data_IF_654385323318
#
_entry.id   IF_654385323318
#
_cell.length_a   1.000
_cell.length_b   1.000
_cell.length_c   1.000
_cell.angle_alpha   90.00
_cell.angle_beta   90.00
_cell.angle_gamma   90.00
#
_symmetry.space_group_name_H-M   'P 1'
#
loop_
_entity.id
_entity.type
_entity.pdbx_description
1 polymer ?
#
# COMPACT_ATOMS: atom_id res chain seq x y z
N UNK A 1 -2.52 -18.36 -21.48
CA UNK A 1 -2.80 -17.50 -20.78
C UNK A 1 -2.08 -17.08 -19.49
N UNK A 2 -1.30 -16.66 -19.37
CA UNK A 2 -0.07 -16.69 -18.26
C UNK A 2 -1.29 -16.91 -16.85
N UNK A 3 -0.93 -18.06 -16.37
CA UNK A 3 -1.25 -18.12 -14.68
C UNK A 3 -0.61 -17.40 -13.64
N UNK A 4 0.75 -17.27 -14.34
CA UNK A 4 1.70 -16.36 -12.95
C UNK A 4 1.41 -15.05 -13.05
N UNK A 5 0.80 -14.06 -14.19
CA UNK A 5 0.16 -13.16 -14.14
C UNK A 5 -1.30 -12.73 -13.29
N UNK A 6 -1.83 -13.40 -12.75
CA UNK A 6 -2.66 -13.57 -11.83
C UNK A 6 -2.67 -13.17 -10.18
N UNK A 7 -1.19 -13.80 -10.14
CA UNK A 7 -1.27 -13.94 -8.36
C UNK A 7 -1.06 -13.08 -8.28
N UNK A 8 -0.71 -11.66 -8.76
CA UNK A 8 0.45 -10.14 -8.26
C UNK A 8 -0.63 -9.47 -8.15
N UNK A 9 -1.94 -9.54 -9.24
CA UNK A 9 -2.95 -8.90 -9.72
C UNK A 9 -4.22 -8.99 -8.02
N UNK A 10 -4.09 -10.35 -7.92
CA UNK A 10 -4.68 -11.17 -6.94
C UNK A 10 -4.65 -10.29 -5.60
N UNK A 11 -3.29 -10.05 -5.22
CA UNK A 11 -2.22 -10.08 -4.06
C UNK A 11 -2.45 -7.82 -3.92
N UNK A 12 -2.64 -7.42 -5.34
CA UNK A 12 -3.20 -5.84 -5.34
C UNK A 12 -4.21 -5.48 -4.71
N UNK A 13 -5.21 -6.29 -5.14
CA UNK A 13 -6.68 -6.17 -4.80
C UNK A 13 -6.77 -6.79 -3.52
N UNK A 14 -6.65 -7.95 -2.83
CA UNK A 14 -6.62 -8.06 -1.84
C UNK A 14 -5.79 -6.65 -0.44
N UNK A 15 -4.51 -6.06 -0.98
CA UNK A 15 -3.91 -5.11 -0.29
C UNK A 15 -5.09 -4.00 -0.52
N UNK A 16 -5.60 -3.33 -1.56
CA UNK A 16 -6.75 -2.37 -1.27
C UNK A 16 -7.61 -2.82 -1.03
N UNK A 17 -7.84 -3.82 -0.48
CA UNK A 17 -9.67 -4.53 0.21
C UNK A 17 -8.89 -3.91 1.64
N UNK A 18 -7.68 -4.98 2.25
CA UNK A 18 -7.14 -4.63 3.55
C UNK A 18 -6.97 -3.02 3.98
N UNK A 19 -6.62 -2.16 3.30
CA UNK A 19 -5.96 -0.57 3.03
C UNK A 19 -7.55 -0.39 3.27
N UNK A 20 -8.43 -0.08 2.50
CA UNK A 20 -9.92 0.41 2.78
C UNK A 20 -10.53 0.11 4.53
N UNK A 21 -10.49 -1.41 4.14
CA UNK A 21 -10.70 -2.21 5.68
C UNK A 21 -10.48 -1.35 7.10
N UNK A 22 -8.74 -1.45 6.98
CA UNK A 22 -7.90 -1.06 7.99
C UNK A 22 -8.55 0.33 8.04
N UNK A 23 -8.57 1.49 7.14
CA UNK A 23 -8.77 2.84 7.40
C UNK A 23 -10.70 3.20 7.67
N UNK A 24 -11.27 2.48 7.02
CA UNK A 24 -13.24 2.45 7.44
C UNK A 24 -12.82 2.27 9.07
N UNK A 25 -11.93 1.10 9.77
CA UNK A 25 -12.00 0.69 11.20
C UNK A 25 -11.20 2.00 12.24
N UNK A 26 -10.70 2.31 11.85
CA UNK A 26 -10.08 3.37 12.37
C UNK A 26 -10.51 4.56 11.93
N UNK A 27 -11.06 5.05 11.67
CA UNK A 27 -12.28 5.93 11.45
C UNK A 27 -13.33 5.72 12.06
N UNK A 28 -13.91 4.65 12.34
CA UNK A 28 -14.87 4.44 13.49
C UNK A 28 -14.48 4.65 14.67
N UNK A 29 -13.33 4.37 14.88
CA UNK A 29 -13.13 4.62 16.49
C UNK A 29 -13.71 6.07 17.32
N UNK A 30 -14.16 5.74 18.84
CA UNK A 30 -14.40 6.84 19.00
C UNK A 30 -13.38 7.98 19.70
N UNK A 31 -12.76 7.03 19.86
CA UNK A 31 -10.98 7.70 20.74
C UNK A 31 -9.60 7.04 20.44
N UNK A 32 -9.17 7.31 19.02
CA UNK A 32 -7.70 6.70 18.40
C UNK A 32 -6.89 7.30 18.92
N UNK A 33 -5.73 5.82 19.30
CA UNK A 33 -4.37 5.69 19.88
C UNK A 33 -3.74 6.46 19.03
N UNK A 34 -2.37 6.61 19.64
CA UNK A 34 -1.18 6.65 18.68
C UNK A 34 -0.32 5.63 18.11
N UNK A 35 -0.53 4.30 18.88
CA UNK A 35 -0.63 3.18 18.35
C UNK A 35 -1.15 2.85 17.45
N UNK A 36 -2.92 2.65 17.32
CA UNK A 36 -3.54 2.44 15.85
C UNK A 36 -3.10 3.16 14.67
N UNK A 37 -3.07 4.76 14.99
CA UNK A 37 -2.49 5.76 13.83
C UNK A 37 -0.73 5.37 13.14
N UNK A 38 -0.22 5.07 14.25
CA UNK A 38 0.93 4.60 13.17
C UNK A 38 0.49 2.57 12.84
N UNK A 39 -0.07 2.33 13.04
CA UNK A 39 -0.57 0.82 12.47
C UNK A 39 -1.17 1.12 11.02
N UNK A 40 -2.02 1.93 10.82
CA UNK A 40 -2.24 2.69 9.52
C UNK A 40 -1.29 3.49 8.47
N UNK A 41 -0.30 4.59 9.59
CA UNK A 41 0.44 4.84 9.23
C UNK A 41 1.47 3.65 8.10
N UNK A 42 1.82 2.88 8.64
CA UNK A 42 2.42 1.68 7.98
C UNK A 42 1.78 1.00 7.16
N UNK A 43 0.51 1.24 7.09
CA UNK A 43 -0.16 0.04 6.33
C UNK A 43 0.17 1.38 4.82
N UNK A 44 -0.61 2.46 5.19
CA UNK A 44 -0.02 3.13 3.87
C UNK A 44 1.61 3.11 3.01
N UNK A 45 2.21 3.79 4.19
CA UNK A 45 3.62 3.37 3.67
C UNK A 45 4.10 2.16 2.64
N UNK A 46 3.68 0.95 3.61
CA UNK A 46 3.72 -0.04 2.82
C UNK A 46 3.06 -0.02 1.51
N UNK A 47 2.25 0.52 0.75
CA UNK A 47 1.28 0.77 -0.42
C UNK A 47 2.11 1.45 -1.07
N UNK A 48 2.64 2.87 -0.78
CA UNK A 48 3.54 3.22 -1.50
C UNK A 48 4.79 2.96 -1.58
N UNK A 49 5.57 2.01 -1.03
CA UNK A 49 6.55 1.14 -1.32
C UNK A 49 6.17 0.26 -2.53
N UNK A 50 5.20 -0.54 -2.69
CA UNK A 50 4.35 -1.61 -3.54
C UNK A 50 4.18 -0.74 -5.23
N UNK A 51 3.44 0.34 -4.90
CA UNK A 51 2.99 1.41 -5.99
C UNK A 51 4.32 1.91 -6.84
N UNK A 52 5.56 2.16 -5.75
CA UNK A 52 6.79 2.77 -6.09
C UNK A 52 7.46 1.84 -7.59
N UNK A 53 7.78 0.39 -6.44
CA UNK A 53 8.45 -0.69 -6.95
C UNK A 53 7.20 -1.31 -8.79
N UNK A 54 6.04 -1.24 -8.78
CA UNK A 54 5.51 -1.60 -9.50
C UNK A 54 5.36 -0.65 -10.71
N UNK A 55 5.27 0.99 -10.70
CA UNK A 55 5.48 1.61 -11.33
C UNK A 55 6.91 2.09 -11.83
N UNK A 56 8.01 1.72 -11.10
CA UNK A 56 8.99 2.33 -11.03
C UNK A 56 9.81 1.22 -12.38
N UNK A 57 10.31 1.83 -13.14
CA UNK A 57 11.07 1.12 -14.36
C UNK A 57 12.16 0.57 -13.97
N UNK A 58 13.04 -0.68 -13.89
CA UNK A 58 14.03 -1.15 -13.71
C UNK A 58 14.99 0.15 -14.34
N UNK A 59 15.48 1.15 -13.38
CA UNK A 59 16.69 2.16 -14.44
C UNK A 59 16.45 3.55 -15.02
N UNK A 60 15.02 3.61 -13.97
CA UNK A 60 14.37 4.88 -14.21
C UNK A 60 15.56 5.37 -13.65
N UNK A 61 16.47 6.75 -13.98
CA UNK A 61 16.85 7.92 -13.64
C UNK A 61 15.91 8.79 -12.77
N UNK A 62 15.80 9.07 -11.29
CA UNK A 62 15.52 9.37 -9.95
C UNK A 62 16.19 11.05 -10.60
N UNK A 63 15.21 11.82 -10.91
CA UNK A 63 15.15 13.15 -11.64
C UNK A 63 15.42 14.28 -10.37
N UNK A 64 16.40 14.53 -9.82
CA UNK A 64 16.86 15.23 -8.67
C UNK A 64 17.50 15.04 -7.43
N UNK A 65 18.96 14.66 -7.35
CA UNK A 65 19.65 15.37 -6.49
C UNK A 65 20.90 16.50 -7.12
N UNK A 66 20.75 17.22 -7.63
CA UNK A 66 21.41 18.56 -7.68
C UNK A 66 22.39 19.02 -6.78
#
# INVERSE_FOLDING_TARGET
MDKFRLIPRLIMLAYIYAFYSATTWFMALPDPTNAQAAFISTIVGAGAAFFGLYVGKPGANIPGKK
#
